data_IF_784921609778
#
_entry.id   IF_784921609778
#
_cell.length_a   1.000
_cell.length_b   1.000
_cell.length_c   1.000
_cell.angle_alpha   90.00
_cell.angle_beta   90.00
_cell.angle_gamma   90.00
#
_symmetry.space_group_name_H-M   'P 1'
#
loop_
_entity.id
_entity.type
_entity.pdbx_description
1 polymer ?
#
# COMPACT_ATOMS: atom_id res chain seq x y z
N UNK A 1 85.30 25.05 13.79
CA UNK A 1 84.46 25.24 12.85
C UNK A 1 83.45 24.23 12.03
N UNK A 2 84.55 23.32 11.27
CA UNK A 2 83.79 22.60 10.18
C UNK A 2 82.98 21.23 11.24
N UNK A 3 82.96 20.98 12.13
CA UNK A 3 82.44 20.39 12.85
C UNK A 3 80.82 20.76 13.85
N UNK A 4 80.89 21.54 13.62
CA UNK A 4 79.74 22.67 13.82
C UNK A 4 78.91 22.96 12.75
N UNK A 5 78.96 22.96 11.42
CA UNK A 5 78.19 22.87 10.40
C UNK A 5 77.93 21.44 9.97
N UNK A 6 79.02 20.29 9.78
CA UNK A 6 78.44 19.40 10.04
C UNK A 6 76.99 18.07 10.27
N UNK A 7 77.39 19.00 12.09
CA UNK A 7 76.01 18.66 12.95
C UNK A 7 74.96 19.50 12.42
N UNK A 8 75.26 20.32 12.22
CA UNK A 8 73.70 21.03 11.76
C UNK A 8 73.24 20.50 10.62
N UNK A 9 74.20 20.36 9.80
CA UNK A 9 73.28 19.65 8.06
C UNK A 9 72.52 18.15 8.43
N UNK A 10 73.77 17.33 9.32
CA UNK A 10 73.11 16.13 9.75
C UNK A 10 71.39 16.52 10.70
N UNK A 11 71.11 17.29 11.50
CA UNK A 11 69.98 17.73 12.22
C UNK A 11 68.72 18.10 11.08
N UNK A 12 69.20 19.15 10.37
CA UNK A 12 68.41 19.45 8.99
C UNK A 12 68.10 17.88 8.12
N UNK A 13 68.79 17.40 8.06
CA UNK A 13 68.73 16.06 6.86
C UNK A 13 67.50 15.08 8.20
N UNK A 14 67.59 15.09 9.45
CA UNK A 14 66.89 13.99 10.25
C UNK A 14 65.64 14.17 10.13
N UNK A 15 65.65 15.96 10.71
CA UNK A 15 64.27 16.56 10.59
C UNK A 15 63.33 16.65 9.32
N UNK A 16 64.14 16.55 7.97
CA UNK A 16 63.53 16.58 6.85
C UNK A 16 63.13 15.45 6.84
N UNK A 17 63.54 13.89 7.05
CA UNK A 17 62.81 12.84 7.03
C UNK A 17 61.89 12.76 7.55
N UNK A 18 62.18 13.38 8.93
CA UNK A 18 60.72 13.13 9.49
C UNK A 18 59.61 13.06 9.64
N UNK A 19 59.45 14.48 9.20
CA UNK A 19 58.27 15.68 8.32
C UNK A 19 58.13 15.04 7.21
N UNK A 20 58.77 13.91 6.53
CA UNK A 20 58.23 13.32 5.32
C UNK A 20 57.22 12.16 5.51
N UNK A 21 58.36 11.68 6.75
CA UNK A 21 57.42 10.58 7.38
C UNK A 21 55.82 10.83 8.02
N UNK A 22 55.68 11.85 8.55
CA UNK A 22 55.03 12.42 9.05
C UNK A 22 53.40 13.16 8.06
N UNK A 23 54.15 13.58 7.18
CA UNK A 23 53.60 14.27 6.22
C UNK A 23 52.67 12.85 5.32
N UNK A 24 53.35 11.62 4.92
CA UNK A 24 52.74 10.74 4.03
C UNK A 24 52.33 9.57 5.01
N UNK A 25 52.13 9.66 6.38
CA UNK A 25 51.45 8.95 7.22
C UNK A 25 49.93 9.71 7.52
N UNK A 26 50.24 11.03 7.48
CA UNK A 26 49.06 11.97 7.15
C UNK A 26 48.06 11.44 6.25
N UNK A 27 48.33 11.94 4.95
CA UNK A 27 48.23 11.94 3.68
C UNK A 27 48.14 10.32 3.31
N UNK A 28 48.48 9.03 4.00
CA UNK A 28 47.84 7.46 3.62
C UNK A 28 46.68 7.41 4.67
N UNK A 29 46.66 8.35 5.68
CA UNK A 29 45.62 8.21 6.49
C UNK A 29 44.27 9.06 6.23
N UNK A 30 44.54 9.97 5.38
CA UNK A 30 43.23 11.06 4.64
C UNK A 30 42.89 9.77 3.20
N UNK A 31 43.73 9.45 2.42
CA UNK A 31 43.33 8.30 1.53
C UNK A 31 42.32 7.04 2.29
N UNK A 32 42.91 6.77 3.14
CA UNK A 32 42.16 5.50 3.89
C UNK A 32 40.87 5.88 4.66
N UNK A 33 40.68 7.23 4.85
CA UNK A 33 39.46 7.59 5.48
C UNK A 33 38.57 7.44 4.20
N UNK A 34 38.82 8.43 3.07
CA UNK A 34 38.30 8.38 2.04
C UNK A 34 37.54 7.27 1.26
N UNK A 35 38.57 6.29 1.42
CA UNK A 35 38.08 5.19 0.74
C UNK A 35 37.16 4.32 1.43
N UNK A 36 37.46 4.46 3.31
CA UNK A 36 36.48 3.71 4.01
C UNK A 36 35.20 4.60 4.27
N UNK A 37 34.98 5.79 3.52
CA UNK A 37 33.71 6.50 3.43
C UNK A 37 32.89 6.06 2.02
N UNK A 38 33.81 5.85 1.34
CA UNK A 38 33.34 5.34 -0.80
C UNK A 38 32.53 4.08 -0.38
N UNK A 39 33.12 3.07 0.36
CA UNK A 39 33.23 1.72 0.72
C UNK A 39 31.89 1.87 1.61
N UNK A 40 31.70 2.67 2.51
CA UNK A 40 30.31 2.67 3.78
C UNK A 40 28.94 3.36 2.81
N UNK A 41 29.19 3.93 1.80
CA UNK A 41 28.22 4.15 0.63
C UNK A 41 27.87 3.05 -0.23
N UNK A 42 28.52 2.69 -0.70
CA UNK A 42 28.87 1.09 -1.46
C UNK A 42 28.11 0.42 -0.93
N UNK A 43 28.31 0.21 0.06
CA UNK A 43 27.39 -0.85 1.30
C UNK A 43 25.82 -0.81 1.47
N UNK A 44 25.70 0.74 1.42
CA UNK A 44 24.36 1.07 1.94
C UNK A 44 23.88 0.89 0.62
N UNK A 45 24.45 0.93 -0.79
CA UNK A 45 23.70 0.98 -2.72
C UNK A 45 23.67 -0.49 -2.57
N UNK A 46 24.55 -1.02 -2.20
CA UNK A 46 24.90 -3.06 -1.94
C UNK A 46 23.52 -3.12 -1.30
N UNK A 47 22.94 -3.01 -0.06
CA UNK A 47 22.10 -3.06 0.99
C UNK A 47 20.98 -2.65 -0.24
N UNK A 48 20.47 -1.58 -0.43
CA UNK A 48 19.31 -1.75 -1.15
C UNK A 48 19.20 -2.79 -2.56
N UNK A 49 20.25 -2.54 -3.43
CA UNK A 49 19.45 -3.60 -4.35
C UNK A 49 19.80 -5.26 -4.14
N UNK A 50 20.19 -5.56 -2.93
CA UNK A 50 20.16 -6.87 -2.12
C UNK A 50 18.34 -6.87 -1.90
N UNK A 51 17.99 -5.52 -1.06
CA UNK A 51 16.69 -5.69 -0.32
C UNK A 51 15.47 -5.67 -1.66
N UNK A 52 16.03 -4.98 -2.59
CA UNK A 52 15.11 -5.13 -3.72
C UNK A 52 15.18 -6.08 -4.70
N UNK A 53 16.05 -7.19 -4.46
CA UNK A 53 15.85 -8.10 -5.59
C UNK A 53 15.43 -9.77 -4.44
N UNK A 54 15.54 -9.00 -3.17
CA UNK A 54 14.56 -10.28 -1.99
C UNK A 54 13.00 -9.60 -1.63
N UNK A 55 11.98 -10.26 -2.17
CA UNK A 55 10.65 -9.74 -1.48
C UNK A 55 10.45 -10.88 -0.01
N UNK A 56 11.54 -11.49 0.71
CA UNK A 56 11.62 -11.75 1.45
C UNK A 56 12.80 -11.62 2.85
N UNK A 57 13.60 -10.62 2.33
CA UNK A 57 14.66 -10.05 2.81
C UNK A 57 14.51 -10.18 4.30
N UNK A 58 13.11 -9.48 4.85
CA UNK A 58 13.21 -9.27 6.80
C UNK A 58 13.19 -9.91 7.07
N UNK A 59 12.63 -11.86 5.89
CA UNK A 59 13.25 -12.99 6.92
C UNK A 59 14.45 -13.69 6.88
N UNK A 60 15.19 -13.19 5.95
CA UNK A 60 17.02 -13.55 5.43
C UNK A 60 17.61 -12.63 6.38
N UNK A 61 17.49 -11.90 7.36
CA UNK A 61 18.58 -10.97 7.83
C UNK A 61 17.85 -10.53 9.16
N UNK A 62 18.87 -10.62 10.02
CA UNK A 62 18.50 -10.07 11.35
C UNK A 62 18.30 -9.13 12.15
N UNK A 63 17.73 -7.85 12.67
CA UNK A 63 18.11 -6.67 13.14
C UNK A 63 19.28 -6.76 13.98
N UNK A 64 20.32 -5.70 13.41
CA UNK A 64 21.43 -5.24 14.46
C UNK A 64 22.66 -6.36 14.10
N UNK A 65 22.56 -7.20 12.92
CA UNK A 65 23.52 -8.14 12.66
C UNK A 65 24.50 -7.72 11.14
N UNK A 66 25.40 -7.71 11.40
CA UNK A 66 26.43 -7.20 10.19
C UNK A 66 26.25 -8.60 8.92
N UNK A 67 25.77 -8.14 8.03
CA UNK A 67 26.22 -8.85 6.95
C UNK A 67 27.42 -9.35 6.26
N UNK A 68 28.10 -10.64 5.68
CA UNK A 68 29.20 -11.08 5.75
C UNK A 68 29.73 -10.10 5.21
N UNK A 69 31.46 -9.81 5.10
CA UNK A 69 31.70 -8.73 4.59
C UNK A 69 32.24 -8.94 3.01
N UNK A 70 32.60 -8.14 2.02
CA UNK A 70 32.56 -7.90 0.80
C UNK A 70 34.08 -7.19 0.41
N UNK A 71 34.41 -7.68 -0.53
CA UNK A 71 35.80 -6.58 -0.79
C UNK A 71 35.53 -6.26 -2.22
N UNK A 72 35.83 -4.83 -1.88
CA UNK A 72 35.78 -3.70 -3.08
C UNK A 72 37.17 -2.90 -3.40
N UNK A 73 37.92 -3.28 -4.36
CA UNK A 73 38.97 -2.21 -4.43
C UNK A 73 40.08 -2.65 -3.30
N UNK A 74 40.72 -1.51 -2.50
CA UNK A 74 41.30 -1.85 -1.37
C UNK A 74 41.34 -2.43 -0.47
N UNK A 75 39.74 -2.12 -0.05
CA UNK A 75 39.32 -2.53 1.10
C UNK A 75 37.71 -3.15 1.88
N UNK A 76 37.43 -3.12 2.20
CA UNK A 76 36.01 -3.87 2.18
C UNK A 76 34.72 -3.62 2.91
N UNK A 77 33.70 -3.85 2.76
CA UNK A 77 32.04 -3.29 2.88
C UNK A 77 31.04 -4.14 3.55
N UNK A 78 30.75 -3.91 4.07
CA UNK A 78 29.18 -4.55 4.53
C UNK A 78 28.48 -4.07 5.48
N UNK A 79 26.65 -4.44 5.25
CA UNK A 79 25.81 -3.70 6.17
C UNK A 79 25.07 -4.23 7.29
N UNK A 80 24.54 -3.47 8.11
CA UNK A 80 23.34 -4.48 9.04
C UNK A 80 22.29 -3.31 9.11
N UNK A 81 20.47 -4.18 8.59
CA UNK A 81 20.05 -3.94 8.70
C UNK A 81 19.36 -3.23 10.34
N UNK A 82 18.77 -2.39 10.32
CA UNK A 82 18.28 -2.36 11.76
C UNK A 82 16.75 -2.01 12.43
N UNK A 83 16.27 -2.61 12.70
CA UNK A 83 14.62 -2.27 12.76
C UNK A 83 14.38 -1.43 14.74
N UNK A 84 13.67 -0.35 14.35
CA UNK A 84 13.63 0.10 15.73
C UNK A 84 12.88 -0.70 16.76
N UNK A 85 12.45 -1.90 16.65
CA UNK A 85 11.85 -2.47 18.08
C UNK A 85 12.68 -3.87 18.15
N UNK A 86 13.76 -4.13 16.90
CA UNK A 86 14.57 -5.03 16.97
C UNK A 86 13.92 -6.44 16.61
N UNK A 87 12.90 -6.25 15.62
CA UNK A 87 12.30 -7.72 14.81
C UNK A 87 12.02 -6.69 13.86
N UNK A 88 12.57 -7.23 12.54
CA UNK A 88 12.45 -7.07 11.03
C UNK A 88 11.19 -7.38 10.64
N UNK A 89 11.06 -8.44 11.05
CA UNK A 89 10.00 -9.94 10.71
C UNK A 89 8.43 -9.45 11.11
N UNK A 90 8.29 -8.39 11.93
CA UNK A 90 6.54 -8.44 12.21
C UNK A 90 6.23 -7.12 11.90
N UNK A 91 6.38 -5.61 11.58
CA UNK A 91 5.65 -4.73 10.45
C UNK A 91 6.42 -4.75 9.01
N UNK A 92 5.68 -5.39 8.39
CA UNK A 92 6.68 -5.19 6.44
C UNK A 92 6.44 -3.55 6.24
N UNK A 93 5.90 -2.84 6.72
CA UNK A 93 5.85 -1.08 6.62
C UNK A 93 6.44 -0.30 7.86
N UNK A 94 6.79 -1.45 8.27
CA UNK A 94 7.36 -0.20 9.61
C UNK A 94 8.82 0.23 8.58
N UNK A 95 9.31 1.67 8.91
CA UNK A 95 10.78 2.00 8.49
C UNK A 95 11.75 1.51 9.12
N UNK A 96 12.76 0.77 8.26
CA UNK A 96 14.51 0.95 9.37
C UNK A 96 14.80 1.79 8.60
N UNK A 97 16.19 0.96 9.42
CA UNK A 97 17.83 1.87 9.35
C UNK A 97 18.69 0.43 8.71
N UNK A 98 19.53 1.51 7.42
CA UNK A 98 20.61 0.48 7.39
C UNK A 98 21.80 1.11 7.68
N UNK A 99 22.89 0.53 8.31
CA UNK A 99 23.93 0.93 8.64
C UNK A 99 25.23 0.58 7.66
N UNK A 100 25.99 1.38 6.61
CA UNK A 100 26.93 1.11 5.65
C UNK A 100 28.19 1.06 6.72
N UNK A 101 29.02 -0.05 6.97
CA UNK A 101 30.34 -0.11 7.60
C UNK A 101 31.36 -0.40 5.87
N UNK A 102 32.45 0.84 5.93
CA UNK A 102 33.26 0.57 5.07
C UNK A 102 34.37 0.73 5.55
N UNK A 103 35.50 -0.12 5.59
CA UNK A 103 36.60 -0.33 5.98
C UNK A 103 38.02 0.13 4.84
N UNK A 104 39.44 0.25 5.02
CA UNK A 104 40.27 0.65 4.55
C UNK A 104 41.48 0.97 5.00
N UNK A 105 42.81 -0.12 4.88
CA UNK A 105 43.78 -0.04 5.79
C UNK A 105 43.40 -0.25 7.58
N UNK A 106 43.62 0.83 8.18
CA UNK A 106 43.20 1.14 9.71
C UNK A 106 42.25 1.73 9.78
N UNK A 107 40.93 2.81 8.84
CA UNK A 107 40.29 3.06 9.14
C UNK A 107 38.89 2.54 8.65
N UNK A 108 38.14 2.96 10.02
CA UNK A 108 36.46 2.66 9.55
C UNK A 108 35.79 3.49 9.36
N UNK A 109 34.92 3.89 8.13
CA UNK A 109 33.80 4.57 8.24
C UNK A 109 32.70 4.27 8.52
N UNK A 110 31.27 4.57 9.38
CA UNK A 110 29.88 4.13 9.31
C UNK A 110 29.23 5.62 8.94
N UNK A 111 28.23 4.83 7.77
CA UNK A 111 27.04 5.73 7.65
C UNK A 111 25.74 5.30 7.48
N UNK A 112 24.74 6.01 8.04
CA UNK A 112 23.38 5.36 7.98
C UNK A 112 22.43 5.99 7.77
N UNK A 113 21.26 5.18 6.85
CA UNK A 113 20.19 6.50 6.23
C UNK A 113 18.87 5.57 6.71
N UNK A 114 17.79 6.02 7.20
CA UNK A 114 16.58 5.63 7.07
C UNK A 114 15.65 5.39 5.85
N UNK A 115 15.47 4.28 5.78
CA UNK A 115 14.48 3.65 4.67
C UNK A 115 13.01 3.64 4.61
N UNK A 116 11.93 4.17 4.09
CA UNK A 116 11.04 4.34 3.90
C UNK A 116 10.60 2.78 3.29
N UNK A 117 9.99 2.02 4.66
CA UNK A 117 9.31 0.63 3.60
C UNK A 117 7.84 0.89 3.45
N UNK A 118 7.76 1.08 2.59
CA UNK A 118 6.23 0.95 1.74
C UNK A 118 6.01 -0.20 1.42
N UNK A 119 4.13 -0.66 2.39
CA UNK A 119 3.99 -1.75 1.43
C UNK A 119 3.05 -2.35 0.73
N UNK A 120 3.04 -3.28 -0.13
CA UNK A 120 2.34 -3.36 -1.45
C UNK A 120 2.89 -3.40 -2.73
N UNK A 121 3.48 -4.27 -3.74
CA UNK A 121 3.62 -4.34 -5.25
C UNK A 121 2.67 -3.65 -6.28
N UNK A 122 1.48 -3.20 -5.55
CA UNK A 122 0.15 -3.33 -6.00
C UNK A 122 -0.18 -1.70 -7.19
N UNK A 123 1.04 -0.54 -7.44
CA UNK A 123 0.85 0.50 -7.62
C UNK A 123 0.07 -0.04 -9.58
N UNK A 124 0.26 -0.36 -10.11
CA UNK A 124 -0.41 -0.84 -11.32
C UNK A 124 -1.56 -1.13 -10.94
N UNK A 125 -2.17 -2.08 -10.17
CA UNK A 125 -4.04 -2.34 -10.02
C UNK A 125 -5.07 -1.23 -9.73
N UNK A 126 -4.41 -0.14 -9.09
CA UNK A 126 -4.12 1.20 -8.51
C UNK A 126 -5.00 2.15 -9.38
N UNK A 127 -3.83 1.68 -10.67
CA UNK A 127 -4.18 2.37 -12.46
C UNK A 127 -5.28 2.10 -13.09
N UNK A 128 -6.02 0.89 -12.84
CA UNK A 128 -7.30 0.43 -13.47
C UNK A 128 -8.65 1.07 -12.93
N UNK A 129 -9.97 0.41 -13.34
CA UNK A 129 -11.14 0.96 -13.30
C UNK A 129 -11.50 -0.17 -11.94
N UNK A 130 -10.93 -1.51 -12.32
CA UNK A 130 -11.38 -2.84 -11.69
C UNK A 130 -10.41 -3.52 -12.41
N UNK A 131 -9.70 -4.22 -11.41
CA UNK A 131 -9.01 -5.47 -11.57
C UNK A 131 -9.20 -7.43 -10.82
N UNK A 132 -9.25 -7.88 -11.36
CA UNK A 132 -9.34 -9.09 -11.15
C UNK A 132 -8.19 -10.07 -11.90
N UNK A 133 -8.22 -10.97 -10.21
CA UNK A 133 -6.58 -12.02 -10.23
C UNK A 133 -7.39 -13.20 -11.08
N UNK A 134 -8.60 -13.36 -11.14
CA UNK A 134 -9.56 -14.61 -11.93
C UNK A 134 -10.17 -14.24 -13.14
N UNK A 135 -11.08 -14.57 -13.85
CA UNK A 135 -11.44 -14.25 -15.10
C UNK A 135 -12.45 -13.38 -14.16
N UNK A 136 -12.95 -12.15 -16.01
CA UNK A 136 -14.05 -11.36 -16.04
C UNK A 136 -14.93 -11.64 -16.98
N UNK A 137 -16.23 -11.96 -16.68
CA UNK A 137 -17.04 -12.35 -17.83
C UNK A 137 -18.47 -10.67 -17.96
N UNK A 138 -17.79 -9.81 -18.97
CA UNK A 138 -19.26 -9.24 -19.22
C UNK A 138 -19.87 -9.38 -20.02
N UNK A 139 -21.46 -9.89 -19.53
CA UNK A 139 -22.11 -11.02 -20.24
C UNK A 139 -23.25 -10.68 -21.17
N UNK A 140 -23.24 -8.94 -21.19
CA UNK A 140 -24.35 -8.69 -22.01
C UNK A 140 -24.66 -7.49 -22.29
N UNK A 141 -23.82 -6.58 -21.05
CA UNK A 141 -24.41 -4.96 -20.86
C UNK A 141 -23.10 -4.04 -21.24
N UNK A 142 -23.54 -2.81 -21.43
CA UNK A 142 -22.57 -1.83 -21.73
C UNK A 142 -22.05 -1.20 -20.11
N UNK A 143 -20.59 -1.64 -20.15
CA UNK A 143 -19.75 -1.15 -18.98
C UNK A 143 -18.61 -0.10 -19.35
N UNK A 144 -18.88 1.36 -18.88
CA UNK A 144 -17.59 2.17 -19.23
C UNK A 144 -16.55 2.25 -18.35
N UNK A 145 -15.71 2.18 -18.77
CA UNK A 145 -14.54 1.84 -18.02
C UNK A 145 -13.75 3.76 -18.60
N UNK A 146 -13.58 4.44 -17.69
CA UNK A 146 -12.72 5.34 -17.69
C UNK A 146 -11.79 5.75 -16.93
N UNK A 147 -10.86 6.38 -17.37
CA UNK A 147 -9.76 7.01 -17.11
C UNK A 147 -8.63 5.92 -16.89
N UNK A 148 -8.74 4.06 -16.72
CA UNK A 148 -8.19 3.20 -16.82
C UNK A 148 -8.73 2.21 -17.21
N UNK A 149 -7.51 0.98 -17.53
CA UNK A 149 -8.57 -0.44 -18.35
C UNK A 149 -8.97 -1.15 -17.10
N UNK A 150 -9.85 -1.82 -17.73
CA UNK A 150 -10.90 -3.12 -17.24
C UNK A 150 -9.73 -4.73 -17.25
N UNK A 151 -9.33 -4.84 -16.24
CA UNK A 151 -8.04 -5.71 -15.85
C UNK A 151 -8.33 -6.82 -15.33
N UNK A 152 -7.64 -8.06 -15.92
CA UNK A 152 -7.45 -9.02 -15.12
C UNK A 152 -6.44 -9.71 -15.70
N UNK A 153 -5.91 -10.94 -14.49
CA UNK A 153 -5.00 -11.64 -14.59
C UNK A 153 -5.34 -13.25 -15.37
N UNK A 154 -6.35 -13.36 -15.41
CA UNK A 154 -6.99 -14.43 -16.01
C UNK A 154 -7.53 -14.34 -17.82
N UNK A 155 -8.98 -14.94 -17.75
CA UNK A 155 -9.61 -14.73 -19.34
C UNK A 155 -10.44 -13.80 -18.91
N UNK A 156 -10.69 -12.58 -20.11
CA UNK A 156 -11.72 -11.51 -20.32
C UNK A 156 -12.61 -12.92 -21.55
N UNK A 157 -14.14 -12.60 -20.61
CA UNK A 157 -15.08 -13.08 -21.86
C UNK A 157 -15.60 -12.09 -21.99
N UNK A 158 -15.86 -11.60 -23.39
CA UNK A 158 -16.85 -10.55 -23.53
C UNK A 158 -18.19 -10.59 -24.52
N UNK A 159 -19.13 -10.57 -23.63
CA UNK A 159 -20.54 -10.89 -25.07
C UNK A 159 -21.02 -9.70 -24.75
N UNK A 160 -21.10 -8.49 -23.95
CA UNK A 160 -21.37 -7.05 -24.18
C UNK A 160 -20.64 -6.16 -25.06
N UNK A 161 -20.18 -5.02 -24.26
CA UNK A 161 -20.13 -3.67 -24.52
C UNK A 161 -18.53 -3.18 -23.70
N UNK A 162 -17.46 -3.45 -23.71
CA UNK A 162 -17.01 -2.38 -22.50
C UNK A 162 -16.04 -0.96 -23.36
N UNK A 163 -17.01 0.24 -22.78
CA UNK A 163 -16.85 1.72 -23.45
C UNK A 163 -15.25 2.17 -22.54
N UNK A 164 -14.46 1.53 -23.20
CA UNK A 164 -12.83 1.86 -22.73
C UNK A 164 -11.42 0.65 -23.20
N UNK A 165 -10.56 0.82 -22.19
CA UNK A 165 -9.56 -0.18 -22.74
C UNK A 165 -9.72 -1.33 -21.85
N UNK A 166 -9.22 -2.47 -22.40
CA UNK A 166 -9.25 -3.41 -21.50
C UNK A 166 -7.51 -4.26 -21.18
N UNK A 167 -7.25 -4.69 -20.09
CA UNK A 167 -6.65 -5.78 -20.38
C UNK A 167 -6.35 -7.22 -19.78
N UNK A 168 -6.22 -8.21 -20.64
CA UNK A 168 -6.33 -9.73 -20.07
C UNK A 168 -4.93 -10.25 -20.67
N UNK A 169 -4.63 -11.24 -19.70
CA UNK A 169 -4.11 -12.48 -20.05
C UNK A 169 -4.21 -13.35 -21.63
N UNK A 170 -5.59 -13.61 -22.00
CA UNK A 170 -6.55 -14.07 -22.53
C UNK A 170 -7.88 -13.63 -22.54
N UNK A 171 -8.58 -13.61 -24.18
CA UNK A 171 -9.41 -12.98 -24.13
C UNK A 171 -10.42 -13.71 -25.08
N UNK A 172 -11.87 -13.63 -25.37
CA UNK A 172 -12.69 -13.81 -25.85
C UNK A 172 -13.61 -13.20 -26.14
N UNK A 173 -13.74 -12.01 -27.46
CA UNK A 173 -14.99 -11.29 -27.58
C UNK A 173 -15.64 -11.46 -28.38
N UNK A 174 -16.80 -11.78 -27.92
CA UNK A 174 -17.99 -11.88 -28.65
C UNK A 174 -18.87 -10.55 -29.18
N UNK A 175 -18.67 -10.27 -28.10
CA UNK A 175 -19.60 -8.25 -27.91
C UNK A 175 -18.04 -7.33 -28.51
N UNK A 176 -17.86 -6.19 -27.64
CA UNK A 176 -17.56 -5.24 -28.35
C UNK A 176 -16.63 -4.30 -27.21
N UNK A 177 -15.07 -3.92 -27.87
CA UNK A 177 -14.10 -3.14 -26.82
C UNK A 177 -13.83 -1.92 -27.58
N UNK A 178 -14.14 -0.53 -27.50
CA UNK A 178 -14.28 0.72 -27.71
C UNK A 178 -13.04 1.05 -27.90
N UNK A 179 -11.92 0.50 -27.08
CA UNK A 179 -10.63 1.04 -26.54
C UNK A 179 -9.58 -0.01 -27.43
N UNK A 180 -8.46 -0.23 -26.13
CA UNK A 180 -7.58 -0.46 -26.61
C UNK A 180 -7.01 -2.10 -25.70
N UNK A 181 -7.33 -3.21 -26.69
CA UNK A 181 -7.34 -4.44 -25.62
C UNK A 181 -5.56 -4.90 -26.06
N UNK A 182 -5.18 -4.91 -24.60
CA UNK A 182 -3.90 -5.73 -24.24
C UNK A 182 -4.23 -7.00 -24.32
N UNK A 183 -3.63 -7.91 -24.98
CA UNK A 183 -3.42 -9.42 -24.69
C UNK A 183 -2.38 -9.98 -25.21
N UNK A 184 -1.17 -10.69 -24.77
CA UNK A 184 -0.95 -10.68 -23.22
C UNK A 184 -0.69 -9.46 -22.58
N UNK A 185 -1.83 -9.05 -21.74
CA UNK A 185 -0.97 -8.27 -20.22
C UNK A 185 -0.26 -8.88 -19.76
N UNK A 186 1.07 -7.71 -19.26
CA UNK A 186 1.75 -8.47 -18.07
C UNK A 186 0.43 -8.57 -16.85
N UNK A 187 0.83 -9.89 -15.78
CA UNK A 187 0.21 -9.90 -14.77
C UNK A 187 0.69 -8.34 -14.17
N UNK A 188 -0.82 -8.22 -13.33
CA UNK A 188 -0.57 -7.23 -12.17
C UNK A 188 -0.45 -7.59 -11.07
N UNK A 189 0.34 -7.17 -9.43
CA UNK A 189 0.47 -7.43 -8.52
C UNK A 189 -0.63 -7.52 -7.46
N UNK A 190 -1.41 -8.04 -7.07
CA UNK A 190 -2.87 -7.63 -6.11
C UNK A 190 -1.92 -7.27 -4.49
N UNK A 191 -2.91 -6.18 -3.68
CA UNK A 191 -2.24 -6.18 -2.52
C UNK A 191 -2.01 -7.15 -1.83
N UNK A 192 -0.83 -7.38 -0.48
CA UNK A 192 -1.01 -8.31 0.34
C UNK A 192 -2.28 -8.94 1.65
N UNK A 193 -2.95 -9.97 1.44
CA UNK A 193 -3.95 -10.32 2.24
C UNK A 193 -4.40 -9.71 3.64
N UNK A 194 -2.33 -9.21 4.54
CA UNK A 194 -2.50 -8.89 5.78
C UNK A 194 -3.23 -7.39 5.83
N UNK A 195 -3.31 -7.46 4.55
CA UNK A 195 -4.11 -5.40 4.82
C UNK A 195 -5.32 -6.06 5.40
N UNK A 196 -6.06 -6.81 5.40
CA UNK A 196 -7.27 -7.30 5.82
C UNK A 196 -7.30 -7.10 7.47
N UNK A 197 -6.44 -7.51 7.86
CA UNK A 197 -6.02 -7.61 9.61
C UNK A 197 -5.62 -6.12 9.72
N UNK A 198 -4.47 -5.73 9.22
CA UNK A 198 -4.03 -4.06 9.31
C UNK A 198 -5.93 -3.23 9.96
N UNK A 199 -6.32 -3.05 8.91
CA UNK A 199 -7.75 -2.67 8.94
C UNK A 199 -8.58 -3.01 10.22
N UNK A 200 -8.84 -4.03 10.30
CA UNK A 200 -9.74 -4.81 11.66
C UNK A 200 -8.94 -4.69 13.02
N UNK A 201 -7.79 -4.30 12.95
CA UNK A 201 -7.03 -4.02 14.25
C UNK A 201 -7.62 -2.86 14.68
N UNK A 202 -7.43 -1.97 13.77
CA UNK A 202 -7.84 -0.21 13.91
C UNK A 202 -9.58 -0.30 13.96
N UNK A 203 -10.64 -1.10 13.46
CA UNK A 203 -11.83 -0.80 13.48
C UNK A 203 -12.34 -1.13 14.80
N UNK A 204 -13.74 -0.22 14.56
CA UNK A 204 -14.72 -1.16 15.66
C UNK A 204 -15.63 -1.54 15.77
N UNK A 205 -15.85 -2.86 16.00
CA UNK A 205 -16.60 -3.86 16.02
C UNK A 205 -18.27 -3.16 15.92
N UNK A 206 -18.53 -3.52 14.78
CA UNK A 206 -20.38 -3.70 14.55
C UNK A 206 -20.79 -5.08 14.65
N UNK A 207 -21.15 -5.51 16.04
CA UNK A 207 -21.81 -7.18 16.06
C UNK A 207 -23.08 -7.28 14.75
N UNK A 208 -22.86 -8.19 14.50
CA UNK A 208 -23.93 -8.47 13.55
C UNK A 208 -24.96 -8.74 14.41
N UNK A 209 -25.60 -9.53 15.67
CA UNK A 209 -26.45 -9.09 16.51
C UNK A 209 -27.13 -7.82 16.44
N UNK A 210 -26.89 -6.93 16.45
CA UNK A 210 -27.20 -5.02 16.04
C UNK A 210 -27.50 -5.35 14.87
N UNK A 211 -27.58 -5.99 14.23
CA UNK A 211 -28.13 -5.54 12.86
C UNK A 211 -29.41 -6.54 13.15
N UNK A 212 -30.62 -5.25 12.39
CA UNK A 212 -32.09 -6.28 12.78
C UNK A 212 -32.00 -6.83 11.09
N UNK A 213 -32.31 -8.00 11.13
CA UNK A 213 -32.33 -9.33 9.64
C UNK A 213 -30.94 -9.21 9.01
N UNK A 214 -29.67 -8.60 9.60
CA UNK A 214 -28.88 -8.87 8.88
C UNK A 214 -28.81 -7.88 7.81
N UNK A 215 -29.23 -6.47 8.39
CA UNK A 215 -29.28 -5.33 7.02
C UNK A 215 -28.36 -4.64 8.30
N UNK A 216 -27.60 -3.60 7.52
CA UNK A 216 -27.29 -2.45 7.66
C UNK A 216 -28.32 -1.28 6.95
N UNK A 217 -29.00 -0.76 7.67
CA UNK A 217 -30.21 0.34 6.72
C UNK A 217 -30.55 0.97 7.67
N UNK A 218 -29.41 1.70 8.94
CA UNK A 218 -29.33 3.06 9.67
C UNK A 218 -28.82 4.58 8.61
N UNK A 219 -29.36 5.79 8.55
CA UNK A 219 -29.18 6.39 7.66
C UNK A 219 -27.96 6.74 6.82
N UNK A 220 -27.08 7.29 7.83
CA UNK A 220 -25.59 7.44 8.21
C UNK A 220 -25.01 6.84 8.90
N UNK A 221 -23.69 6.08 8.29
CA UNK A 221 -22.41 6.01 9.37
C UNK A 221 -21.15 6.78 8.32
N UNK A 222 -20.41 7.02 10.08
CA UNK A 222 -19.39 7.94 9.61
C UNK A 222 -18.70 7.88 10.91
N UNK A 223 -17.14 8.41 11.10
CA UNK A 223 -16.51 8.50 12.51
C UNK A 223 -17.39 9.38 13.40
N UNK A 224 -18.42 10.07 13.25
CA UNK A 224 -18.99 10.71 14.28
C UNK A 224 -20.25 10.28 14.82
N UNK A 225 -21.00 9.25 13.82
CA UNK A 225 -22.16 8.50 13.87
C UNK A 225 -22.11 6.97 13.64
N UNK A 226 -22.78 6.36 14.53
CA UNK A 226 -22.29 5.11 14.38
C UNK A 226 -23.60 4.46 14.75
N UNK A 227 -24.50 4.25 14.04
CA UNK A 227 -26.19 3.60 15.09
C UNK A 227 -26.06 2.34 15.57
N UNK A 228 -24.84 1.22 15.25
CA UNK A 228 -24.69 0.20 16.13
C UNK A 228 -24.17 -0.29 16.79
N UNK A 229 -23.39 0.89 17.16
CA UNK A 229 -22.27 0.56 18.50
C UNK A 229 -21.97 2.07 18.64
N UNK A 230 -20.21 2.07 19.48
CA UNK A 230 -19.43 2.93 19.60
C UNK A 230 -18.96 3.44 18.05
N UNK A 231 -18.65 4.60 18.08
CA UNK A 231 -18.01 5.33 17.23
C UNK A 231 -16.49 5.14 17.27
N UNK A 232 -16.14 5.18 15.82
CA UNK A 232 -14.73 5.37 15.44
C UNK A 232 -14.27 6.26 14.88
N UNK A 233 -12.81 7.06 15.35
CA UNK A 233 -12.35 8.25 15.13
C UNK A 233 -11.91 7.81 13.57
N UNK A 234 -11.31 7.05 13.27
CA UNK A 234 -10.73 6.67 12.04
C UNK A 234 -11.95 6.26 11.03
N UNK A 235 -13.08 6.47 11.52
CA UNK A 235 -14.56 5.63 10.62
C UNK A 235 -14.18 4.59 9.96
N UNK A 236 -13.28 3.50 10.46
CA UNK A 236 -13.36 2.14 10.20
C UNK A 236 -13.92 1.41 11.45
N UNK A 237 -15.20 0.60 10.69
CA UNK A 237 -15.99 -0.32 11.34
C UNK A 237 -15.86 -1.74 10.83
N UNK A 238 -15.69 -2.50 11.66
CA UNK A 238 -15.52 -4.01 11.21
C UNK A 238 -16.90 -5.05 11.53
N UNK A 239 -17.03 -5.71 10.58
CA UNK A 239 -18.41 -6.55 11.07
C UNK A 239 -18.28 -7.88 10.34
N UNK A 240 -18.44 -9.09 11.03
CA UNK A 240 -18.30 -10.20 10.37
C UNK A 240 -19.71 -11.32 10.21
N UNK A 241 -19.54 -11.71 9.74
CA UNK A 241 -21.04 -12.20 8.70
C UNK A 241 -20.75 -13.96 9.10
N UNK A 242 -21.91 -14.46 9.86
CA UNK A 242 -21.32 -15.97 10.58
C UNK A 242 -21.41 -16.63 9.14
N UNK A 243 -21.70 -18.07 9.42
CA UNK A 243 -21.50 -18.93 7.98
C UNK A 243 -23.51 -19.07 7.67
N UNK A 244 -23.77 -18.81 6.31
CA UNK A 244 -25.18 -18.51 5.09
C UNK A 244 -25.88 -17.20 5.38
N UNK A 245 -25.96 -16.35 6.59
CA UNK A 245 -26.91 -15.09 6.50
C UNK A 245 -26.57 -14.48 5.29
N UNK A 246 -27.62 -13.48 5.02
CA UNK A 246 -27.24 -12.51 4.17
C UNK A 246 -27.04 -11.01 4.87
N UNK A 247 -25.79 -10.61 4.64
CA UNK A 247 -25.40 -9.10 5.19
C UNK A 247 -25.76 -8.29 3.77
N UNK A 248 -26.64 -7.67 3.99
CA UNK A 248 -27.34 -6.36 3.48
C UNK A 248 -27.41 -4.97 3.83
N UNK A 249 -26.58 -4.32 3.03
CA UNK A 249 -25.82 -3.06 3.33
C UNK A 249 -26.68 -2.16 2.54
N UNK A 250 -27.71 -1.64 3.07
CA UNK A 250 -28.75 -0.95 2.79
C UNK A 250 -28.48 0.99 3.39
N UNK A 251 -27.58 0.68 4.26
CA UNK A 251 -27.18 2.06 4.58
C UNK A 251 -27.04 3.14 3.85
N UNK A 252 -27.87 4.39 3.44
CA UNK A 252 -28.27 5.84 2.42
C UNK A 252 -26.25 6.49 2.41
N UNK A 253 -25.84 6.87 3.90
CA UNK A 253 -24.66 7.23 3.51
C UNK A 253 -23.48 7.03 4.35
N UNK A 254 -22.22 6.11 3.55
CA UNK A 254 -21.10 5.64 5.05
C UNK A 254 -19.96 6.79 4.50
N UNK A 255 -19.55 7.68 5.37
CA UNK A 255 -18.48 8.26 5.13
C UNK A 255 -17.20 7.42 5.97
N UNK A 256 -16.60 6.52 5.60
CA UNK A 256 -16.12 5.58 7.07
C UNK A 256 -15.61 4.29 5.66
N UNK A 257 -14.89 3.61 6.30
CA UNK A 257 -14.16 1.72 5.89
C UNK A 257 -15.08 0.64 6.10
N UNK A 258 -15.29 0.13 5.98
CA UNK A 258 -16.01 -1.39 6.03
C UNK A 258 -15.38 -1.90 5.78
N UNK A 259 -14.94 -3.01 6.52
CA UNK A 259 -14.26 -4.37 7.18
C UNK A 259 -14.82 -5.18 7.15
N UNK A 260 -15.45 -6.30 6.09
CA UNK A 260 -16.02 -7.02 6.34
C UNK A 260 -15.44 -8.57 6.16
N UNK A 261 -15.29 -9.50 7.24
CA UNK A 261 -15.14 -10.93 7.31
C UNK A 261 -16.47 -12.09 7.36
N UNK A 262 -16.65 -12.32 5.64
CA UNK A 262 -17.02 -13.70 5.57
C UNK A 262 -17.26 -14.86 5.52
N UNK A 263 -18.23 -15.89 6.72
CA UNK A 263 -18.02 -17.07 6.40
C UNK A 263 -18.52 -17.65 5.01
N UNK A 264 -18.63 -19.16 5.43
CA UNK A 264 -18.61 -19.53 4.05
C UNK A 264 -20.34 -20.02 3.67
N UNK A 265 -20.80 -19.27 2.63
CA UNK A 265 -22.30 -19.30 2.77
C UNK A 265 -22.96 -18.41 2.59
N UNK A 266 -21.99 -17.15 3.20
CA UNK A 266 -22.54 -15.88 3.19
C UNK A 266 -22.85 -14.95 2.20
N UNK A 267 -23.65 -14.38 2.11
CA UNK A 267 -24.05 -13.02 0.94
C UNK A 267 -24.05 -11.95 1.13
N UNK A 268 -22.94 -11.20 0.66
CA UNK A 268 -22.88 -9.73 1.19
C UNK A 268 -23.94 -8.90 0.21
N UNK A 269 -24.39 -8.01 0.15
CA UNK A 269 -25.14 -7.36 -0.67
C UNK A 269 -25.20 -6.23 -0.65
N UNK A 270 -24.74 -5.08 -1.60
CA UNK A 270 -24.74 -3.61 -1.39
C UNK A 270 -26.29 -3.31 -2.49
N UNK A 271 -27.06 -3.49 -2.04
CA UNK A 271 -28.59 -3.67 -2.40
C UNK A 271 -29.11 -1.59 -1.82
N UNK A 272 -29.89 -0.90 -3.08
CA UNK A 272 -30.25 0.20 -2.97
C UNK A 272 -29.53 1.47 -2.91
N UNK A 273 -29.86 2.43 -3.68
CA UNK A 273 -29.29 3.97 -3.83
C UNK A 273 -28.05 3.78 -2.23
N UNK A 274 -26.63 3.98 -2.45
CA UNK A 274 -25.96 4.21 -1.40
C UNK A 274 -24.67 5.05 -1.87
N UNK A 275 -24.17 5.65 -1.02
CA UNK A 275 -23.21 6.63 -1.27
C UNK A 275 -22.18 6.12 -0.29
N UNK A 276 -20.85 5.80 -0.66
CA UNK A 276 -19.91 5.22 -0.28
C UNK A 276 -18.61 6.19 -0.22
N UNK A 277 -18.16 6.76 0.59
CA UNK A 277 -16.89 7.05 0.73
C UNK A 277 -15.79 6.97 1.90
N UNK A 278 -14.38 6.96 1.77
CA UNK A 278 -13.93 7.01 3.18
C UNK A 278 -13.76 8.15 4.21
N UNK A 279 -13.73 7.58 5.33
CA UNK A 279 -13.63 9.08 5.96
C UNK A 279 -12.39 10.14 5.86
N UNK A 280 -10.94 9.22 5.45
CA UNK A 280 -10.03 10.08 5.10
C UNK A 280 -9.18 9.49 3.85
N UNK A 281 -9.16 10.11 2.99
CA UNK A 281 -8.52 9.69 1.64
C UNK A 281 -6.97 8.68 1.31
N UNK A 282 -6.50 8.62 3.00
CA UNK A 282 -5.57 7.58 3.76
C UNK A 282 -6.21 6.17 3.83
N UNK A 283 -7.66 5.81 3.96
CA UNK A 283 -8.15 4.68 3.60
C UNK A 283 -8.79 3.79 2.89
N UNK A 284 -9.20 3.07 2.79
CA UNK A 284 -9.85 2.58 1.67
C UNK A 284 -11.17 2.11 1.71
N UNK A 285 -12.65 2.18 0.99
CA UNK A 285 -13.74 2.35 1.31
C UNK A 285 -14.07 1.17 1.83
N UNK A 286 -13.74 0.07 1.41
CA UNK A 286 -14.57 -1.06 1.75
C UNK A 286 -12.95 -2.62 1.60
N UNK A 287 -12.89 -3.35 3.01
CA UNK A 287 -12.31 -4.31 2.31
C UNK A 287 -13.45 -5.71 2.71
N UNK A 288 -13.21 -7.03 2.01
CA UNK A 288 -14.06 -7.65 2.35
C UNK A 288 -13.63 -8.94 2.53
N UNK A 289 -13.00 -9.51 3.28
CA UNK A 289 -12.48 -11.01 3.39
C UNK A 289 -13.36 -12.11 3.41
N UNK A 290 -13.60 -12.97 2.38
CA UNK A 290 -14.40 -13.71 2.48
C UNK A 290 -14.06 -15.26 2.19
N UNK A 291 -15.18 -16.63 2.03
CA UNK A 291 -14.72 -18.08 1.55
C UNK A 291 -15.79 -18.72 1.11
N UNK A 292 -16.05 -18.64 -0.27
CA UNK A 292 -17.14 -19.56 -0.44
C UNK A 292 -18.76 -18.96 -0.47
N UNK A 293 -18.34 -17.38 -0.80
CA UNK A 293 -19.53 -16.41 -0.22
C UNK A 293 -19.60 -16.14 -1.86
N UNK A 294 -20.93 -15.38 -1.99
CA UNK A 294 -21.33 -14.55 -2.56
C UNK A 294 -21.45 -13.05 -2.24
N UNK A 295 -20.52 -11.97 -3.27
CA UNK A 295 -20.39 -10.71 -3.13
C UNK A 295 -21.37 -10.11 -4.42
N UNK A 296 -22.57 -9.43 -3.85
CA UNK A 296 -23.09 -8.34 -5.03
C UNK A 296 -22.79 -7.04 -5.19
N UNK A 297 -22.65 -6.36 -5.79
CA UNK A 297 -22.94 -4.69 -6.25
C UNK A 297 -23.58 -4.22 -6.72
N UNK A 298 -24.82 -3.79 -6.55
CA UNK A 298 -25.82 -3.97 -6.79
C UNK A 298 -26.54 -2.62 -6.56
N UNK A 299 -25.82 -1.75 -6.68
CA UNK A 299 -25.74 0.19 -5.79
C UNK A 299 -26.80 0.59 -7.45
N UNK A 300 -27.87 0.93 -7.54
CA UNK A 300 -28.40 1.44 -8.69
C UNK A 300 -28.12 3.23 -8.63
N UNK A 301 -28.09 3.50 -9.94
CA UNK A 301 -27.76 5.46 -9.84
C UNK A 301 -29.00 6.21 -9.16
N UNK A 302 -29.62 6.12 -8.58
CA UNK A 302 -30.77 6.63 -8.18
C UNK A 302 -30.46 7.59 -6.92
N UNK A 303 -30.88 8.73 -6.82
CA UNK A 303 -29.86 9.56 -6.05
C UNK A 303 -31.03 8.99 -4.32
N UNK A 304 -30.08 9.55 -3.28
CA UNK A 304 -30.85 9.60 -2.25
C UNK A 304 -30.80 11.03 -1.56
N UNK A 305 -32.63 11.01 -0.92
CA UNK A 305 -32.75 12.34 -0.88
C UNK A 305 -33.28 12.31 0.75
N UNK A 306 -32.39 13.24 1.26
CA UNK A 306 -33.20 13.08 3.07
C UNK A 306 -34.32 13.33 3.70
N UNK A 307 -35.16 14.23 2.46
CA UNK A 307 -36.89 14.26 2.90
C UNK A 307 -37.37 12.83 2.72
N UNK A 308 -36.72 11.58 1.77
CA UNK A 308 -37.56 10.78 1.88
C UNK A 308 -36.80 9.39 2.71
N UNK A 309 -36.01 9.49 3.29
CA UNK A 309 -35.19 8.86 4.22
C UNK A 309 -35.44 9.51 5.58
N UNK A 310 -36.25 10.74 6.09
CA UNK A 310 -36.36 11.11 7.31
C UNK A 310 -35.38 11.96 7.49
N UNK A 311 -34.06 11.51 7.56
CA UNK A 311 -33.12 11.98 8.49
C UNK A 311 -31.88 13.11 7.63
N UNK A 312 -31.05 13.77 7.89
CA UNK A 312 -30.00 14.65 8.23
C UNK A 312 -28.75 13.59 7.70
N UNK A 313 -27.97 13.62 6.68
CA UNK A 313 -27.24 13.08 6.52
C UNK A 313 -26.08 13.57 6.09
N UNK A 314 -25.73 15.20 6.19
CA UNK A 314 -24.89 15.81 5.80
C UNK A 314 -24.07 16.80 7.93
N UNK A 315 -24.83 16.22 8.94
CA UNK A 315 -24.85 16.83 10.16
C UNK A 315 -23.46 17.31 10.69
N UNK A 316 -23.24 18.00 11.64
CA UNK A 316 -22.15 18.41 12.35
C UNK A 316 -21.30 17.41 12.85
N UNK A 317 -20.13 17.34 11.87
CA UNK A 317 -19.08 16.08 12.41
C UNK A 317 -18.54 15.23 10.92
N UNK A 318 -20.40 15.45 10.21
CA UNK A 318 -20.14 14.22 8.99
C UNK A 318 -20.33 14.89 7.86
N UNK A 319 -19.84 15.66 7.21
CA UNK A 319 -19.97 17.08 6.15
C UNK A 319 -20.09 16.34 4.78
N UNK A 320 -20.77 16.65 3.78
CA UNK A 320 -20.85 16.45 2.86
C UNK A 320 -20.05 17.95 1.58
N UNK A 321 -19.13 17.34 1.00
CA UNK A 321 -18.12 18.23 0.62
C UNK A 321 -18.15 19.38 0.87
N UNK A 322 -17.72 19.25 2.24
CA UNK A 322 -17.84 20.62 3.15
C UNK A 322 -18.05 20.91 3.81
N UNK A 323 -19.60 21.29 3.37
CA UNK A 323 -21.06 21.17 3.79
C UNK A 323 -21.31 20.61 5.22
N UNK A 324 -21.92 21.78 5.60
CA UNK A 324 -22.90 21.01 6.76
C UNK A 324 -24.15 21.56 7.16
N UNK A 325 -25.36 21.01 7.25
CA UNK A 325 -26.64 22.09 8.00
C UNK A 325 -27.55 20.80 8.51
N UNK A 326 -28.60 21.45 9.05
CA UNK A 326 -29.34 20.76 9.45
C UNK A 326 -30.94 20.69 9.06
N UNK A 327 -30.84 20.66 7.81
CA UNK A 327 -32.14 20.76 6.74
C UNK A 327 -32.03 18.80 6.40
N UNK A 328 -33.23 18.47 5.43
CA UNK A 328 -33.53 17.78 5.55
C UNK A 328 -34.06 17.53 4.00
N UNK A 329 -33.50 18.20 2.88
CA UNK A 329 -33.74 18.92 1.38
C UNK A 329 -32.72 18.97 0.64
N UNK A 330 -31.37 17.86 0.80
CA UNK A 330 -30.29 17.22 0.52
C UNK A 330 -30.81 16.44 -0.32
N UNK A 331 -29.44 16.25 -1.53
CA UNK A 331 -29.82 14.58 -2.62
C UNK A 331 -28.28 14.47 -2.67
N UNK A 332 -27.98 13.27 -2.26
CA UNK A 332 -26.91 12.69 -2.80
C UNK A 332 -27.05 11.86 -3.84
N UNK A 333 -25.38 11.92 -4.60
CA UNK A 333 -25.69 10.65 -5.84
C UNK A 333 -25.78 9.33 -4.94
N UNK A 334 -26.19 8.22 -5.58
CA UNK A 334 -26.10 6.62 -5.41
C UNK A 334 -25.02 6.38 -6.14
N UNK A 335 -23.31 6.85 -5.84
CA UNK A 335 -22.04 6.14 -6.07
C UNK A 335 -20.72 5.81 -4.89
N UNK A 336 -20.09 4.84 -5.28
CA UNK A 336 -19.05 4.39 -4.18
C UNK A 336 -18.15 5.25 -4.71
N UNK A 337 -17.10 5.11 -3.79
CA UNK A 337 -15.75 5.96 -3.85
C UNK A 337 -15.03 5.54 -3.28
N UNK A 338 -13.77 5.48 -3.51
CA UNK A 338 -12.69 5.52 -3.23
C UNK A 338 -11.92 3.83 -3.87
N UNK A 339 -11.09 3.05 -2.69
CA UNK A 339 -10.94 1.76 -3.05
C UNK A 339 -12.06 0.85 -2.32
N UNK A 340 -12.06 -0.37 -3.36
CA UNK A 340 -12.69 -1.61 -2.95
C UNK A 340 -11.82 -2.78 -2.71
N UNK A 341 -11.58 -3.66 -2.27
CA UNK A 341 -10.86 -4.62 -2.05
C UNK A 341 -11.38 -5.89 -1.79
N UNK A 342 -11.84 -7.16 -2.77
CA UNK A 342 -12.48 -8.15 -2.80
C UNK A 342 -11.06 -9.10 -2.14
N UNK A 343 -11.04 -9.79 -0.98
CA UNK A 343 -10.06 -10.79 -0.30
C UNK A 343 -10.74 -12.12 -0.59
N UNK A 344 -10.81 -13.05 -1.55
CA UNK A 344 -9.99 -14.31 -2.34
C UNK A 344 -10.54 -14.35 -3.49
N UNK A 345 -9.74 -15.82 -3.58
CA UNK A 345 -9.68 -16.18 -4.96
C UNK A 345 -11.03 -17.01 -5.29
N UNK A 346 -11.76 -17.48 -4.80
CA UNK A 346 -12.55 -18.44 -4.87
C UNK A 346 -13.73 -18.35 -5.29
N UNK A 347 -14.08 -16.53 -4.78
CA UNK A 347 -15.41 -16.29 -5.17
C UNK A 347 -15.68 -15.30 -6.41
N UNK A 348 -17.26 -15.24 -6.65
CA UNK A 348 -17.45 -14.55 -8.00
C UNK A 348 -18.16 -13.74 -7.60
N UNK A 349 -16.86 -11.83 -7.75
CA UNK A 349 -18.14 -10.80 -7.35
C UNK A 349 -18.93 -10.53 -8.70
N UNK A 350 -20.30 -10.16 -8.79
CA UNK A 350 -21.22 -9.70 -9.25
C UNK A 350 -21.47 -8.14 -8.63
N UNK A 351 -21.55 -7.69 -10.60
CA UNK A 351 -21.53 -6.05 -10.29
C UNK A 351 -23.13 -5.95 -11.29
N UNK A 352 -24.08 -5.49 -10.94
CA UNK A 352 -24.57 -5.24 -10.82
C UNK A 352 -25.25 -4.03 -12.04
N UNK A 353 -26.18 -3.50 -12.41
CA UNK A 353 -26.89 -2.65 -12.93
C UNK A 353 -27.03 -1.38 -12.61
N UNK A 354 -26.96 -0.24 -13.09
CA UNK A 354 -26.47 1.16 -12.61
C UNK A 354 -25.72 1.32 -11.91
N UNK A 355 -24.50 0.76 -11.69
CA UNK A 355 -23.42 0.58 -10.44
C UNK A 355 -22.76 1.75 -11.10
N UNK A 356 -22.18 3.00 -10.18
CA UNK A 356 -21.22 4.17 -10.62
C UNK A 356 -20.14 4.09 -9.16
N UNK A 357 -19.25 3.79 -9.77
CA UNK A 357 -17.76 3.46 -9.22
C UNK A 357 -16.51 4.57 -9.70
N UNK A 358 -16.31 5.42 -8.71
CA UNK A 358 -15.36 6.27 -8.73
C UNK A 358 -14.24 6.02 -7.64
N UNK A 359 -13.12 5.09 -8.64
CA UNK A 359 -11.97 4.55 -7.65
C UNK A 359 -11.65 3.05 -8.25
N UNK A 360 -11.06 2.23 -7.40
CA UNK A 360 -10.76 0.78 -7.87
C UNK A 360 -11.39 -0.03 -7.18
N UNK A 361 -11.57 -1.32 -7.80
CA UNK A 361 -12.03 -2.73 -7.28
C UNK A 361 -11.38 -3.35 -7.91
N UNK A 362 -10.71 -4.03 -6.86
CA UNK A 362 -9.58 -5.25 -6.69
C UNK A 362 -10.44 -6.45 -6.05
N UNK A 363 -10.24 -7.49 -6.83
CA UNK A 363 -10.66 -9.10 -6.70
C UNK A 363 -10.04 -10.03 -6.56
N UNK A 364 -9.35 -11.12 -5.84
CA UNK A 364 -8.32 -11.74 -6.01
C UNK A 364 -9.00 -12.57 -6.71
N UNK A 365 -10.17 -13.30 -6.94
CA UNK A 365 -11.37 -13.94 -7.61
C UNK A 365 -11.57 -13.57 -8.99
N UNK A 366 -12.36 -14.40 -9.30
CA UNK A 366 -13.60 -13.76 -10.51
C UNK A 366 -14.72 -12.65 -10.26
N UNK A 367 -14.70 -12.23 -11.61
CA UNK A 367 -15.81 -11.17 -11.58
C UNK A 367 -17.00 -11.13 -12.66
N UNK A 368 -17.92 -10.75 -12.37
CA UNK A 368 -19.28 -10.71 -13.62
C UNK A 368 -19.85 -9.94 -13.47
N UNK A 369 -19.99 -9.22 -14.75
CA UNK A 369 -20.74 -7.83 -15.18
C UNK A 369 -22.13 -8.07 -15.85
N UNK A 370 -23.17 -7.78 -14.68
CA UNK A 370 -24.62 -8.40 -15.67
C UNK A 370 -25.43 -7.29 -16.09
N UNK A 371 -24.66 -5.96 -15.88
CA UNK A 371 -25.47 -4.65 -15.81
C UNK A 371 -24.91 -3.53 -16.41
N UNK A 372 -25.31 -2.72 -16.72
CA UNK A 372 -24.96 -1.33 -16.89
C UNK A 372 -23.69 -0.44 -16.11
N UNK A 373 -22.85 -0.06 -16.22
CA UNK A 373 -21.91 0.00 -15.12
C UNK A 373 -21.18 1.08 -15.29
N UNK A 374 -20.68 2.15 -14.70
CA UNK A 374 -19.96 3.12 -14.93
C UNK A 374 -18.42 3.23 -14.12
N UNK A 375 -17.73 2.41 -14.59
CA UNK A 375 -16.64 2.34 -13.50
C UNK A 375 -15.17 3.85 -14.11
N UNK A 376 -14.80 4.56 -13.08
CA UNK A 376 -13.93 5.53 -13.10
C UNK A 376 -12.44 5.28 -12.38
N UNK A 377 -11.53 5.41 -12.77
CA UNK A 377 -10.72 5.07 -12.11
C UNK A 377 -10.02 6.47 -11.24
N UNK A 378 -9.39 6.59 -10.10
CA UNK A 378 -8.86 7.55 -9.70
C UNK A 378 -7.86 7.52 -9.63
N UNK A 379 -6.92 8.87 -10.08
CA UNK A 379 -5.45 9.03 -10.47
C UNK A 379 -4.78 9.24 -9.12
N UNK A 380 -5.74 9.78 -8.01
CA UNK A 380 -5.45 10.22 -6.56
C UNK A 380 -4.83 8.59 -5.76
N UNK A 381 -5.76 7.65 -6.16
CA UNK A 381 -5.22 6.42 -5.60
C UNK A 381 -4.05 5.64 -5.98
N UNK A 382 -3.32 6.32 -7.63
CA UNK A 382 -2.37 5.91 -7.77
C UNK A 382 -1.25 6.55 -7.14
N UNK A 383 -0.98 8.09 -6.68
CA UNK A 383 -0.33 9.16 -6.42
C UNK A 383 -0.22 9.04 -4.55
N UNK A 384 -1.26 8.83 -4.58
CA UNK A 384 -1.95 8.68 -2.86
C UNK A 384 -2.45 7.56 -2.26
N UNK A 385 -1.96 6.49 -2.46
CA UNK A 385 -2.60 5.10 -2.38
C UNK A 385 -3.02 5.13 -0.68
N UNK A 386 -4.20 4.23 -0.58
CA UNK A 386 -4.73 4.03 0.55
C UNK A 386 -3.33 3.21 1.70
N UNK A 387 -3.29 3.45 3.14
CA UNK A 387 -2.50 2.75 3.93
C UNK A 387 -2.40 1.38 3.40
N UNK A 388 -1.35 0.71 3.42
CA UNK A 388 -0.94 -0.88 3.02
C UNK A 388 -1.39 -1.12 1.29
N UNK A 389 -1.45 0.02 0.79
CA UNK A 389 -1.79 -0.44 -0.96
C UNK A 389 -0.37 0.15 -2.00
N UNK A 390 0.28 1.34 -1.04
CA UNK A 390 1.61 2.07 -1.75
C UNK A 390 2.35 0.90 -2.16
N UNK A 391 2.83 0.91 -3.75
CA UNK A 391 3.76 0.65 -4.24
C UNK A 391 5.14 0.20 -3.39
N UNK A 392 5.72 -0.94 -2.97
CA UNK A 392 7.18 -1.50 -2.35
C UNK A 392 8.01 -1.09 -2.71
N UNK A 393 7.88 0.54 -2.31
CA UNK A 393 9.08 1.30 -2.71
C UNK A 393 10.19 1.05 -1.43
N UNK A 394 10.86 0.63 -1.33
CA UNK A 394 12.10 0.42 -0.25
C UNK A 394 13.18 1.73 -0.85
N UNK A 395 12.87 2.91 0.18
CA UNK A 395 13.80 4.06 -0.96
C UNK A 395 14.51 4.52 0.67
N UNK A 396 15.93 5.45 0.49
CA UNK A 396 16.09 6.31 1.43
C UNK A 396 15.53 7.30 1.94
N UNK A 397 15.31 7.65 2.59
CA UNK A 397 14.56 9.33 3.38
C UNK A 397 15.45 9.90 3.08
N UNK A 398 15.20 10.82 1.87
CA UNK A 398 17.13 11.33 2.04
C UNK A 398 17.14 12.73 2.37
N UNK A 399 17.01 12.78 3.90
CA UNK A 399 16.89 13.98 4.88
C UNK A 399 17.54 13.30 6.18
N UNK A 400 17.51 11.40 6.02
CA UNK A 400 17.93 10.85 7.13
C UNK A 400 19.68 10.53 7.11
N UNK A 401 20.06 10.68 6.33
CA UNK A 401 22.16 10.37 5.98
C UNK A 401 22.37 11.12 7.19
N UNK A 402 23.08 9.67 8.40
CA UNK A 402 24.22 10.29 8.84
C UNK A 402 25.30 9.50 9.65
N UNK A 403 26.44 9.94 9.77
CA UNK A 403 27.67 9.43 10.03
C UNK A 403 27.28 9.15 11.31
N UNK A 404 27.53 7.85 11.30
CA UNK A 404 27.97 6.99 13.17
C UNK A 404 29.00 6.71 13.54
N UNK A 405 29.13 6.31 14.65
CA UNK A 405 29.79 5.31 15.65
C UNK A 405 29.63 4.11 15.18
N UNK A 406 30.58 3.21 15.02
CA UNK A 406 30.77 2.03 14.98
C UNK A 406 29.95 1.06 16.63
N UNK A 407 28.78 0.61 16.10
CA UNK A 407 27.80 0.24 17.04
C UNK A 407 29.10 -0.72 18.21
N UNK A 408 29.24 -0.17 19.16
CA UNK A 408 30.17 -1.37 20.62
C UNK A 408 29.83 -2.64 20.15
N UNK A 409 30.42 -3.40 20.63
CA UNK A 409 29.70 -5.22 20.44
C UNK A 409 28.84 -5.51 21.65
N UNK A 410 27.37 -5.16 22.35
CA UNK A 410 26.89 -5.47 23.44
C UNK A 410 27.45 -6.21 24.18
N UNK A 411 28.16 -6.23 25.64
CA UNK A 411 28.75 -6.65 26.39
C UNK A 411 27.59 -8.19 26.17
N UNK A 412 28.63 -9.22 26.45
CA UNK A 412 27.67 -10.98 26.50
C UNK A 412 26.77 -10.78 27.50
#
# INVERSE_FOLDING_TARGET
MILIVGSLTVLIGLTSLQLTRVRNLSTAGTVFTDDARALAFAAIEHALATIAANESWRGSYTSHVPTASMTLGSGTFRWMPLDPDGNLGDDDAENFQIWGIGTSGASTQVYSVWYQASAGTSGDVLGTVMHASGDIGVNSSMVAAIGGPLSTNGHLAVNGTIGGDADALTATINGTVTGTLTMPAPPKAIPPVEIFDYYKSLATTIEHSNLASGELSAPLLSAAVNPYGATNSNGIYYLHVPNNPTLRVYTHRIKGTLVIDADTGARIMFDQPIHIEPHSPEFAAVLIRSSGCTIELNVPGANIDEAAVGHNLNPDGTPYQGAVDGQLDDIYPSETNGLFHIINPSDNTEIGTGHIHNGVIIVEGGASMWGESTLTADAALVSSPPQGYAPRRVGPIPTSWRREKLPLPSPP
#
